data_IF_461623110567
#
_entry.id   IF_461623110567
#
_cell.length_a   1.000
_cell.length_b   1.000
_cell.length_c   1.000
_cell.angle_alpha   90.00
_cell.angle_beta   90.00
_cell.angle_gamma   90.00
#
_symmetry.space_group_name_H-M   'P 1'
#
loop_
_entity.id
_entity.type
_entity.pdbx_description
1 polymer ?
#
# COMPACT_ATOMS: atom_id res chain seq x y z
N UNK A 1 -10.72 -8.47 -9.08
CA UNK A 1 -10.83 -7.50 -8.76
C UNK A 1 -9.95 -6.70 -8.99
N UNK A 2 -9.48 -5.57 -9.46
CA UNK A 2 -8.44 -4.76 -9.64
C UNK A 2 -7.96 -3.68 -8.42
N UNK A 3 -6.71 -3.68 -8.44
CA UNK A 3 -6.26 -2.88 -6.81
C UNK A 3 -5.67 -1.90 -7.55
N UNK A 4 -5.46 -0.78 -7.00
CA UNK A 4 -4.41 0.28 -7.35
C UNK A 4 -3.51 0.72 -5.80
N UNK A 5 -2.30 0.12 -6.09
CA UNK A 5 -1.17 -0.08 -5.24
C UNK A 5 -0.27 0.69 -5.20
N UNK A 6 0.35 1.49 -4.03
CA UNK A 6 1.33 2.68 -4.44
C UNK A 6 2.42 1.96 -4.34
N UNK A 7 4.05 2.24 -4.87
CA UNK A 7 5.14 2.16 -5.18
C UNK A 7 5.82 3.60 -5.37
N UNK A 8 6.80 3.31 -4.53
CA UNK A 8 7.86 4.29 -4.36
C UNK A 8 9.18 3.96 -4.51
N UNK A 9 9.86 4.58 -5.43
CA UNK A 9 11.05 4.18 -6.36
C UNK A 9 12.22 3.29 -5.43
N UNK A 10 12.16 4.35 -4.29
CA UNK A 10 13.21 3.12 -3.01
C UNK A 10 12.70 1.93 -2.88
N UNK A 11 11.31 1.83 -2.92
CA UNK A 11 11.45 0.58 -2.59
C UNK A 11 12.19 -0.66 -3.60
N UNK A 12 12.35 -0.47 -4.37
CA UNK A 12 13.13 -0.89 -5.63
C UNK A 12 14.48 -0.93 -5.66
N UNK A 13 14.70 0.78 -4.88
CA UNK A 13 16.01 0.88 -5.32
C UNK A 13 16.85 0.07 -3.86
N UNK A 14 15.73 -0.40 -2.84
CA UNK A 14 16.45 -1.19 -1.69
C UNK A 14 17.63 -2.33 -2.42
N UNK A 15 16.84 -2.73 -3.33
CA UNK A 15 17.50 -4.04 -4.12
C UNK A 15 16.84 -5.22 -3.94
N UNK A 16 15.37 -5.27 -3.33
CA UNK A 16 14.46 -6.32 -2.69
C UNK A 16 13.51 -6.45 -3.54
N UNK A 17 13.11 -5.58 -4.88
CA UNK A 17 12.38 -5.49 -6.02
C UNK A 17 13.34 -5.55 -6.91
N UNK A 18 13.35 -5.98 -8.32
CA UNK A 18 13.03 -5.36 -9.76
C UNK A 18 12.26 -4.57 -9.87
N UNK A 19 12.54 -4.01 -11.21
CA UNK A 19 11.49 -2.79 -11.13
C UNK A 19 10.38 -3.83 -12.30
N UNK A 20 8.98 -3.34 -11.88
CA UNK A 20 7.99 -3.72 -12.55
C UNK A 20 7.88 -3.39 -13.52
N UNK A 21 6.93 -4.45 -14.78
CA UNK A 21 6.63 -4.95 -15.58
C UNK A 21 4.96 -4.47 -16.23
N UNK A 22 4.46 -4.24 -16.98
CA UNK A 22 3.50 -4.37 -17.45
C UNK A 22 2.95 -6.11 -17.79
N UNK A 23 2.11 -7.03 -17.62
CA UNK A 23 2.13 -8.16 -18.36
C UNK A 23 2.73 -9.24 -17.42
N UNK A 24 3.53 -8.28 -16.25
CA UNK A 24 4.52 -9.67 -15.47
C UNK A 24 3.74 -10.09 -14.14
N UNK A 25 3.68 -10.81 -13.84
CA UNK A 25 3.01 -11.23 -11.95
C UNK A 25 4.36 -11.07 -10.99
N UNK A 26 4.10 -10.73 -10.40
CA UNK A 26 5.14 -10.34 -8.94
C UNK A 26 4.69 -10.89 -7.69
N UNK A 27 5.42 -11.26 -6.51
CA UNK A 27 5.16 -11.39 -5.16
C UNK A 27 5.57 -10.84 -3.80
N UNK A 28 4.30 -9.98 -4.12
CA UNK A 28 3.92 -8.94 -2.80
C UNK A 28 3.75 -8.62 -1.48
N UNK A 29 3.70 -8.63 -0.69
CA UNK A 29 2.84 -8.17 0.89
C UNK A 29 2.60 -6.60 0.31
N UNK A 30 1.55 -6.15 1.12
CA UNK A 30 1.09 -5.49 1.14
C UNK A 30 0.83 -4.38 2.28
N UNK A 31 1.48 -2.56 2.47
CA UNK A 31 1.20 -1.88 3.91
C UNK A 31 0.53 -1.13 3.67
N UNK A 32 -0.17 -0.74 4.59
CA UNK A 32 -0.74 0.50 4.35
C UNK A 32 -1.14 1.66 5.48
N UNK A 33 -1.24 2.93 5.14
CA UNK A 33 -1.17 4.34 5.78
C UNK A 33 -2.76 4.78 6.18
N UNK A 34 -2.68 4.41 7.10
CA UNK A 34 -3.85 4.99 7.58
C UNK A 34 -4.11 6.38 7.79
N UNK A 35 -5.71 6.73 7.17
CA UNK A 35 -5.66 8.28 7.29
C UNK A 35 -7.60 8.91 7.65
N UNK A 36 -7.80 9.34 8.93
CA UNK A 36 -8.78 9.37 9.46
C UNK A 36 -9.37 8.37 9.97
N UNK A 37 -9.02 7.38 10.39
CA UNK A 37 -9.67 5.76 10.11
C UNK A 37 -10.14 6.18 11.88
N UNK A 38 -11.56 5.22 11.35
CA UNK A 38 -12.58 5.02 12.74
C UNK A 38 -13.07 4.06 12.96
N UNK A 39 -13.33 3.20 14.10
CA UNK A 39 -13.98 2.03 14.61
C UNK A 39 -15.23 2.32 13.51
N UNK A 40 -15.30 1.22 12.98
CA UNK A 40 -16.83 1.56 12.49
C UNK A 40 -17.84 0.58 13.51
N UNK A 41 -19.27 1.84 12.95
CA UNK A 41 -20.54 1.77 14.28
C UNK A 41 -21.20 0.03 13.71
N UNK A 42 -20.93 -0.17 12.71
CA UNK A 42 -21.57 -1.60 12.64
C UNK A 42 -20.87 -2.47 11.80
N UNK A 43 -20.51 -3.80 13.21
CA UNK A 43 -19.41 -5.17 12.11
C UNK A 43 -20.00 -5.86 11.41
N UNK A 44 -21.16 -5.24 10.85
CA UNK A 44 -22.01 -5.99 10.04
C UNK A 44 -21.74 -5.55 8.39
N UNK A 45 -20.85 -4.78 8.29
CA UNK A 45 -20.58 -3.57 7.33
C UNK A 45 -19.65 -4.68 6.56
N UNK A 46 -19.92 -4.80 4.91
CA UNK A 46 -19.13 -5.74 4.50
C UNK A 46 -18.02 -4.99 3.57
N UNK A 47 -16.88 -5.72 3.07
CA UNK A 47 -15.61 -5.30 3.50
C UNK A 47 -15.93 -4.88 2.00
N UNK A 48 -15.14 -3.62 1.88
CA UNK A 48 -15.07 -2.31 0.62
C UNK A 48 -13.87 -2.05 0.21
N UNK A 49 -13.58 -1.90 -0.52
CA UNK A 49 -12.46 -1.06 -0.90
C UNK A 49 -12.34 -0.50 -2.43
N UNK A 50 -12.95 0.93 -2.25
CA UNK A 50 -13.28 1.85 -3.16
C UNK A 50 -12.09 3.01 -3.76
N UNK A 51 -11.38 2.69 -4.24
CA UNK A 51 -10.53 3.57 -5.21
C UNK A 51 -10.99 5.16 -5.45
N UNK A 52 -9.84 6.03 -4.20
CA UNK A 52 -10.35 7.80 -4.66
C UNK A 52 -9.37 8.35 -4.68
N UNK A 53 -8.29 7.78 -5.85
CA UNK A 53 -7.16 8.53 -6.54
C UNK A 53 -5.94 8.03 -6.02
N UNK A 54 -4.55 8.27 -6.82
CA UNK A 54 -3.20 7.88 -6.70
C UNK A 54 -3.64 6.86 -6.28
N UNK A 55 -3.04 5.77 -4.94
CA UNK A 55 -3.27 4.67 -4.06
C UNK A 55 -3.84 4.60 -3.19
N UNK A 56 -5.15 5.96 -3.21
CA UNK A 56 -5.70 5.88 -1.62
C UNK A 56 -7.28 5.17 -2.15
N UNK A 57 -7.66 4.72 -0.70
CA UNK A 57 -8.78 4.07 -1.01
C UNK A 57 -10.06 4.66 -0.21
N UNK A 58 -11.33 5.06 0.00
CA UNK A 58 -12.32 4.53 1.40
C UNK A 58 -12.75 3.03 1.24
N UNK A 59 -12.36 2.55 2.74
CA UNK A 59 -12.00 1.12 2.56
C UNK A 59 -12.40 0.65 3.92
N UNK A 60 -13.33 -0.31 4.12
CA UNK A 60 -13.75 -0.78 5.48
C UNK A 60 -13.27 -2.31 5.58
N UNK A 61 -12.58 -2.51 6.98
CA UNK A 61 -11.89 -4.12 6.89
C UNK A 61 -11.90 -4.39 8.01
N UNK A 62 -11.64 -5.95 8.17
CA UNK A 62 -11.69 -6.26 9.77
C UNK A 62 -10.04 -6.74 10.41
N UNK A 63 -9.55 -6.25 11.40
CA UNK A 63 -8.57 -6.24 12.37
C UNK A 63 -8.13 -7.45 12.29
N UNK A 64 -7.37 -8.41 11.66
CA UNK A 64 -7.19 -9.55 11.95
C UNK A 64 -6.16 -10.15 12.65
N UNK A 65 -4.88 -9.08 12.79
CA UNK A 65 -3.56 -9.27 13.84
C UNK A 65 -3.09 -8.17 14.63
N UNK A 66 -3.02 -8.10 15.60
CA UNK A 66 -2.54 -7.21 16.50
C UNK A 66 -1.12 -7.31 17.38
N UNK A 67 0.05 -6.78 17.42
CA UNK A 67 1.18 -6.72 18.13
C UNK A 67 1.73 -5.63 18.20
N UNK A 68 2.81 -5.68 19.02
CA UNK A 68 3.76 -4.40 19.46
C UNK A 68 4.51 -4.05 18.40
N UNK A 69 4.56 -4.44 17.69
CA UNK A 69 5.61 -4.05 16.09
C UNK A 69 4.18 -4.02 14.82
N UNK A 70 3.25 -4.45 14.89
CA UNK A 70 2.11 -4.26 13.56
C UNK A 70 0.99 -4.71 14.01
N UNK A 71 0.07 -4.34 12.96
CA UNK A 71 -1.25 -4.56 12.69
C UNK A 71 -1.74 -4.92 11.59
N UNK A 72 -2.47 -5.80 11.28
CA UNK A 72 -3.06 -5.96 10.27
C UNK A 72 -4.83 -5.95 9.65
N UNK A 73 -4.80 -5.63 8.72
CA UNK A 73 -6.63 -5.48 8.10
C UNK A 73 -6.55 -5.92 6.94
N UNK A 74 -7.92 -6.77 7.05
CA UNK A 74 -8.29 -7.55 6.11
C UNK A 74 -9.29 -6.44 5.46
N UNK A 75 -9.44 -6.08 3.71
CA UNK A 75 -10.14 -5.59 3.14
C UNK A 75 -10.62 -6.18 1.98
N UNK A 76 -11.03 -7.08 1.78
CA UNK A 76 -11.19 -8.54 1.10
C UNK A 76 -9.45 -8.44 0.49
N UNK A 77 -8.15 -7.82 1.18
CA UNK A 77 -7.07 -8.24 0.41
C UNK A 77 -6.10 -7.90 2.28
N UNK A 78 -4.89 -8.64 2.22
CA UNK A 78 -4.46 -8.36 3.95
C UNK A 78 -3.49 -7.15 3.60
N UNK A 79 -3.66 -5.82 4.21
CA UNK A 79 -2.79 -5.35 4.16
C UNK A 79 -2.04 -5.18 5.82
N UNK A 80 -1.13 -4.60 5.83
CA UNK A 80 0.02 -4.27 7.04
C UNK A 80 0.90 -3.20 7.52
N UNK A 81 0.22 -2.36 8.85
CA UNK A 81 1.34 -1.65 9.04
C UNK A 81 2.52 -1.34 10.10
N UNK A 82 3.46 -1.40 10.20
CA UNK A 82 4.47 -1.74 10.87
C UNK A 82 4.63 -0.21 11.86
N UNK A 83 3.47 -0.94 12.73
CA UNK A 83 3.47 0.12 14.14
C UNK A 83 2.80 -0.38 15.14
N UNK A 84 2.70 -0.25 16.20
CA UNK A 84 2.12 -0.14 17.14
C UNK A 84 0.86 0.51 16.91
N UNK A 85 -0.44 -0.69 17.12
CA UNK A 85 -1.68 -0.44 16.97
C UNK A 85 -2.66 0.36 17.87
N UNK A 86 -3.21 1.32 17.21
CA UNK A 86 -3.87 2.05 18.35
C UNK A 86 -4.80 1.84 19.56
N UNK A 87 -5.06 2.02 20.20
CA UNK A 87 -5.30 1.55 21.58
C UNK A 87 -6.79 0.95 21.30
N UNK A 88 -7.31 1.04 20.70
CA UNK A 88 -9.01 0.42 20.58
C UNK A 88 -8.75 -0.70 19.61
N UNK A 89 -7.80 -0.57 18.55
CA UNK A 89 -7.22 -1.99 17.58
C UNK A 89 -7.06 -3.20 18.43
N UNK A 90 -7.78 -4.24 18.25
CA UNK A 90 -7.77 -5.66 18.72
C UNK A 90 -8.30 -6.29 17.44
N UNK A 91 -8.13 -8.13 17.22
CA UNK A 91 -8.50 -8.51 15.98
C UNK A 91 -10.16 -8.60 16.17
N UNK A 92 -10.67 -8.48 15.29
CA UNK A 92 -12.30 -8.82 15.21
C UNK A 92 -12.63 -7.32 14.96
N UNK A 93 -12.40 -6.64 15.38
CA UNK A 93 -12.53 -5.19 15.11
C UNK A 93 -13.28 -4.38 13.66
N UNK A 94 -13.61 -3.76 13.50
CA UNK A 94 -13.99 -3.04 12.02
C UNK A 94 -13.90 -1.95 11.91
N UNK A 95 -12.83 -1.67 11.08
CA UNK A 95 -12.75 -0.32 10.77
C UNK A 95 -13.52 0.54 9.65
N UNK A 96 -13.42 1.54 9.46
CA UNK A 96 -13.79 2.44 8.27
C UNK A 96 -12.67 3.85 7.76
N UNK A 97 -12.18 4.11 7.17
CA UNK A 97 -11.46 5.27 6.78
C UNK A 97 -11.01 5.13 5.55
N UNK A 98 -10.67 6.40 5.32
CA UNK A 98 -8.96 6.17 4.14
C UNK A 98 -7.87 5.74 4.55
N UNK A 99 -7.52 4.80 3.33
CA UNK A 99 -6.32 3.94 3.68
C UNK A 99 -5.31 4.13 2.32
N UNK A 100 -4.19 4.48 2.34
CA UNK A 100 -3.07 4.44 1.05
C UNK A 100 -2.58 2.86 1.33
N UNK A 101 -2.71 2.16 -0.13
CA UNK A 101 -2.52 1.01 0.43
C UNK A 101 -0.92 0.90 -1.05
N UNK A 102 0.35 0.33 -0.36
CA UNK A 102 1.70 0.12 -0.61
C UNK A 102 2.43 -1.28 -1.07
N UNK A 103 2.98 -0.98 -1.99
CA UNK A 103 3.57 -2.54 -1.73
C UNK A 103 4.76 -2.54 -0.70
N UNK A 104 4.76 -3.76 -0.05
CA UNK A 104 5.34 -3.39 1.60
C UNK A 104 6.76 -3.54 1.12
N UNK A 105 7.75 -2.83 1.47
CA UNK A 105 9.14 -3.00 2.01
C UNK A 105 9.61 -4.18 2.31
N UNK A 106 11.01 -4.72 2.60
CA UNK A 106 11.93 -5.68 2.57
C UNK A 106 11.65 -5.73 4.40
N UNK A 107 10.92 -4.82 5.45
CA UNK A 107 10.60 -5.21 6.67
C UNK A 107 9.72 -6.23 7.30
N UNK A 108 8.92 -6.79 6.21
CA UNK A 108 7.79 -7.61 6.19
C UNK A 108 8.77 -9.07 5.93
N UNK A 109 9.73 -8.99 4.98
CA UNK A 109 10.05 -10.18 5.03
C UNK A 109 11.40 -10.29 6.07
N UNK A 110 11.95 -9.63 6.69
CA UNK A 110 12.99 -9.16 7.28
C UNK A 110 12.64 -9.85 9.23
N UNK A 111 11.88 -9.24 9.52
CA UNK A 111 11.73 -8.86 11.17
C UNK A 111 9.75 -9.63 11.39
N UNK A 112 9.04 -9.38 10.41
CA UNK A 112 7.55 -9.19 10.80
C UNK A 112 6.97 -10.47 10.20
N UNK A 113 7.37 -11.10 9.60
CA UNK A 113 7.13 -12.59 9.09
C UNK A 113 7.16 -14.04 10.36
N UNK A 114 8.25 -12.90 11.40
CA UNK A 114 8.39 -14.29 12.26
C UNK A 114 7.68 -13.96 13.85
N UNK A 115 7.14 -12.49 13.83
CA UNK A 115 6.34 -12.16 14.78
C UNK A 115 5.13 -13.58 15.16
N UNK A 116 5.22 -14.10 15.90
CA UNK A 116 4.20 -14.68 16.85
C UNK A 116 2.62 -14.35 16.16
N UNK A 117 2.01 -15.43 15.41
CA UNK A 117 0.73 -15.24 14.77
C UNK A 117 0.61 -14.49 13.52
N UNK A 118 1.48 -13.75 13.09
CA UNK A 118 1.74 -13.06 11.85
C UNK A 118 1.62 -14.04 11.00
N UNK A 119 -0.27 -13.22 10.03
CA UNK A 119 -0.53 -14.11 8.85
C UNK A 119 0.19 -13.94 7.93
N UNK A 120 0.75 -15.15 6.47
CA UNK A 120 1.34 -14.83 5.82
C UNK A 120 0.85 -13.73 4.57
N UNK A 121 1.32 -12.64 4.39
CA UNK A 121 1.16 -11.65 3.32
C UNK A 121 1.31 -11.74 2.01
N UNK A 122 2.05 -12.63 1.79
CA UNK A 122 2.91 -12.57 0.36
C UNK A 122 1.51 -13.01 -0.52
N UNK A 123 1.01 -11.73 -1.60
CA UNK A 123 0.37 -12.79 -2.62
C UNK A 123 1.33 -12.71 -3.99
N UNK A 124 0.20 -13.16 -4.93
CA UNK A 124 0.72 -13.36 -6.15
C UNK A 124 0.16 -12.30 -6.98
N UNK A 125 0.86 -11.26 -7.58
CA UNK A 125 0.34 -10.41 -8.32
C UNK A 125 0.62 -9.92 -9.88
N UNK A 126 -0.52 -9.83 -10.34
CA UNK A 126 -0.33 -9.35 -12.16
C UNK A 126 -0.74 -7.96 -12.67
N UNK A 127 0.33 -7.32 -12.64
CA UNK A 127 0.37 -6.36 -13.43
C UNK A 127 -0.21 -5.44 -14.62
N UNK A 128 -1.41 -4.99 -14.77
CA UNK A 128 -2.15 -4.67 -15.47
C UNK A 128 -1.50 -3.26 -16.35
N UNK A 129 -1.45 -2.62 -15.56
CA UNK A 129 -0.93 -1.23 -15.49
C UNK A 129 -0.38 -0.19 -14.97
N UNK A 130 0.86 0.46 -15.25
CA UNK A 130 1.53 1.12 -14.03
C UNK A 130 1.44 2.84 -14.79
N UNK A 131 0.87 3.81 -13.56
CA UNK A 131 1.09 4.76 -13.90
C UNK A 131 1.95 5.58 -12.79
N UNK A 132 2.66 6.42 -13.67
CA UNK A 132 3.73 7.44 -13.33
C UNK A 132 3.49 8.61 -12.95
N UNK A 133 3.83 8.97 -11.44
CA UNK A 133 3.30 10.42 -10.91
C UNK A 133 3.98 11.43 -11.78
N UNK A 134 3.28 12.10 -12.50
CA UNK A 134 3.75 13.49 -12.53
C UNK A 134 3.30 14.54 -11.95
N UNK A 135 2.87 14.49 -11.01
CA UNK A 135 2.31 15.75 -9.84
C UNK A 135 3.25 16.46 -9.88
N UNK A 136 3.18 17.67 -10.13
CA UNK A 136 4.25 18.97 -10.32
C UNK A 136 4.75 19.01 -8.39
N UNK A 137 5.93 19.43 -8.25
CA UNK A 137 5.69 19.74 -7.04
C UNK A 137 5.82 21.29 -6.56
N UNK A 138 5.60 21.15 -5.66
CA UNK A 138 5.27 23.16 -5.03
C UNK A 138 6.49 23.09 -3.40
N UNK A 139 6.88 24.17 -3.42
CA UNK A 139 7.65 24.37 -2.26
C UNK A 139 6.42 24.89 -1.10
N UNK A 140 6.91 24.39 0.24
CA UNK A 140 6.90 24.61 1.37
C UNK A 140 7.44 25.27 2.64
N UNK A 141 6.94 25.83 3.38
CA UNK A 141 7.59 26.28 4.65
C UNK A 141 6.98 25.93 5.73
N UNK A 142 7.48 25.24 6.64
CA UNK A 142 7.13 24.94 7.64
C UNK A 142 7.44 26.40 8.96
N UNK A 143 6.62 26.36 9.91
CA UNK A 143 6.29 27.38 10.88
C UNK A 143 7.58 28.04 11.36
N UNK A 144 9.08 27.31 11.18
CA UNK A 144 10.50 27.72 11.42
C UNK A 144 11.00 28.12 10.01
N UNK A 145 10.65 28.14 8.96
CA UNK A 145 10.90 28.81 8.09
C UNK A 145 11.74 27.81 7.30
N UNK A 146 11.92 26.57 7.66
CA UNK A 146 12.47 25.13 6.51
C UNK A 146 11.67 24.90 5.46
N UNK A 147 12.23 25.04 4.89
CA UNK A 147 11.95 24.84 3.02
C UNK A 147 11.24 22.89 3.09
N UNK A 148 10.56 22.63 2.55
CA UNK A 148 10.20 21.27 1.87
C UNK A 148 9.28 21.34 0.38
N UNK A 149 9.08 20.14 0.03
CA UNK A 149 8.75 20.27 -1.22
C UNK A 149 7.79 18.78 -0.92
N UNK A 150 5.96 19.49 -1.43
CA UNK A 150 5.28 18.34 -1.31
C UNK A 150 4.79 18.33 -2.92
N UNK A 151 3.82 17.07 -3.07
CA UNK A 151 3.16 17.34 -4.15
C UNK A 151 1.82 18.10 -4.40
N UNK A 152 2.00 19.02 -5.58
CA UNK A 152 0.67 19.65 -5.53
C UNK A 152 -0.48 18.94 -6.26
N UNK A 153 -1.21 18.36 -4.93
CA UNK A 153 -2.42 17.40 -4.97
C UNK A 153 -4.07 18.17 -5.95
N UNK A 154 -3.75 19.98 -5.92
CA UNK A 154 -4.37 20.46 -7.01
C UNK A 154 -4.70 20.02 -8.56
N UNK A 155 -3.07 19.63 -8.88
CA UNK A 155 -2.76 19.22 -10.17
C UNK A 155 -2.19 17.75 -10.56
N UNK A 156 -2.82 16.94 -9.53
CA UNK A 156 -2.87 15.26 -9.67
C UNK A 156 -2.56 14.62 -11.24
N UNK A 157 -1.78 14.64 -11.48
CA UNK A 157 -1.27 14.03 -13.10
C UNK A 157 -0.45 12.56 -12.95
N UNK A 158 -1.09 11.29 -13.57
CA UNK A 158 0.29 10.65 -14.39
C UNK A 158 0.56 10.54 -15.58
N UNK A 159 1.19 9.51 -15.95
CA UNK A 159 1.12 8.74 -17.11
C UNK A 159 1.40 7.44 -17.28
N UNK A 160 1.02 6.99 -18.18
CA UNK A 160 1.42 5.43 -18.51
C UNK A 160 2.49 4.68 -18.74
N UNK A 161 3.57 3.97 -18.12
CA UNK A 161 4.46 3.47 -18.30
C UNK A 161 4.72 2.28 -19.02
N UNK A 162 5.11 1.38 -19.58
CA UNK A 162 5.30 -0.03 -19.53
C UNK A 162 5.91 -0.78 -18.59
N UNK A 163 6.57 -0.30 -17.50
CA UNK A 163 8.25 -0.30 -16.55
C UNK A 163 8.07 0.61 -15.32
N UNK A 164 8.61 0.12 -14.17
CA UNK A 164 8.84 1.19 -13.42
C UNK A 164 10.30 1.74 -14.14
N UNK A 165 11.35 2.44 -14.24
CA UNK A 165 12.42 2.49 -13.41
C UNK A 165 12.73 3.56 -12.34
N UNK A 166 13.42 2.86 -11.60
CA UNK A 166 13.35 3.91 -10.05
C UNK A 166 14.41 4.29 -10.13
N UNK A 167 15.51 4.36 -11.20
CA UNK A 167 16.65 4.79 -10.91
C UNK A 167 16.45 6.22 -12.12
N UNK A 168 15.53 6.17 -12.87
CA UNK A 168 15.66 7.36 -13.91
C UNK A 168 14.59 8.29 -14.19
N UNK A 169 13.25 7.62 -13.53
CA UNK A 169 11.84 7.99 -13.35
C UNK A 169 12.04 9.40 -12.17
N UNK A 170 11.23 10.34 -12.62
CA UNK A 170 11.30 11.69 -11.57
C UNK A 170 12.74 11.74 -10.83
N UNK A 171 13.86 11.60 -11.73
CA UNK A 171 15.47 11.32 -10.87
C UNK A 171 15.58 10.57 -9.70
N UNK A 172 15.19 9.47 -9.57
CA UNK A 172 15.44 8.54 -8.92
C UNK A 172 14.32 8.35 -7.64
N UNK A 173 13.16 9.92 -7.82
CA UNK A 173 12.39 10.14 -6.31
C UNK A 173 10.65 9.43 -7.27
N UNK A 174 10.45 9.05 -8.32
CA UNK A 174 9.51 8.28 -8.78
C UNK A 174 8.70 7.42 -8.49
N UNK A 175 7.28 7.79 -8.52
CA UNK A 175 5.91 7.36 -7.43
C UNK A 175 4.96 6.80 -8.22
N UNK A 176 4.63 5.33 -7.86
CA UNK A 176 3.85 4.62 -9.04
C UNK A 176 2.51 4.39 -8.25
N UNK A 177 1.46 4.34 -8.75
CA UNK A 177 0.66 3.42 -8.69
C UNK A 177 0.72 2.50 -9.46
N UNK A 178 0.62 0.82 -9.34
CA UNK A 178 0.43 -0.50 -10.02
C UNK A 178 -1.31 -0.69 -10.15
N UNK A 179 -1.45 -0.92 -11.07
CA UNK A 179 -2.90 -1.48 -11.27
C UNK A 179 -2.91 -2.71 -12.02
N UNK A 180 -3.23 -3.79 -10.63
CA UNK A 180 -3.11 -5.14 -10.45
C UNK A 180 -4.38 -5.87 -10.03
N UNK A 181 -4.23 -7.79 -10.54
CA UNK A 181 -5.21 -8.42 -9.81
C UNK A 181 -4.29 -9.28 -9.27
N UNK A 182 -4.61 -9.82 -7.71
CA UNK A 182 -4.24 -10.30 -7.13
C UNK A 182 -4.89 -11.86 -7.90
N UNK A 183 -3.66 -12.99 -8.20
CA UNK A 183 -3.58 -14.13 -8.42
C UNK A 183 -3.78 -14.97 -6.95
N UNK A 184 -4.92 -16.23 -7.23
CA UNK A 184 -4.64 -17.08 -6.04
C UNK A 184 -3.13 -17.78 -6.70
N UNK A 185 -2.50 -18.07 -5.67
CA UNK A 185 -1.42 -18.58 -5.53
C UNK A 185 -2.03 -19.90 -5.83
N UNK A 186 -0.91 -21.22 -6.61
CA UNK A 186 -1.21 -22.05 -6.80
C UNK A 186 -1.76 -22.97 -5.73
N UNK A 187 -2.78 -23.55 -5.93
CA UNK A 187 -4.15 -24.21 -4.59
C UNK A 187 -3.06 -25.06 -3.78
N UNK A 188 -2.77 -25.58 -2.75
CA UNK A 188 -2.41 -25.99 -2.24
C UNK A 188 -4.05 -26.89 -2.44
N UNK A 189 -4.14 -27.85 -3.31
CA UNK A 189 -5.26 -28.90 -2.86
C UNK A 189 -5.07 -29.60 -1.79
N UNK A 190 -6.25 -29.76 -1.27
CA UNK A 190 -6.37 -30.55 -0.01
C UNK A 190 -6.75 -32.42 -0.32
#
# INVERSE_FOLDING_TARGET
MTFHIGLAAWIIQDGNYEDFEVGREYRFALEFYPHDVVVAPDASSIPRLAHVGNARHDAVGTIVFCSDAAWVVDFGVLAFQEAKPPSWAKPGTVVSGRFYLGVAPFFYFERLKEVRGMPDLFRQWFIRRILLETTPWKEESDPHGRKFRTRDSSRESFIEVPATDAWKHDGGSGHYVLECEQRMGPGGSG
#
